data_IF_748296420979
#
_entry.id   IF_748296420979
#
_cell.length_a   1.000
_cell.length_b   1.000
_cell.length_c   1.000
_cell.angle_alpha   90.00
_cell.angle_beta   90.00
_cell.angle_gamma   90.00
#
_symmetry.space_group_name_H-M   'P 1'
#
loop_
_entity.id
_entity.type
_entity.pdbx_description
1 polymer ?
#
# COMPACT_ATOMS: atom_id res chain seq x y z
N UNK A 1 -8.76 15.24 -34.31
CA UNK A 1 -8.80 14.19 -32.98
C UNK A 1 -7.63 14.75 -32.21
N UNK A 2 -7.75 14.96 -30.65
CA UNK A 2 -6.25 15.52 -30.00
C UNK A 2 -5.59 14.26 -29.26
N UNK A 3 -4.72 13.80 -30.00
CA UNK A 3 -4.27 12.31 -29.72
C UNK A 3 -4.13 12.15 -28.31
N UNK A 4 -3.51 11.55 -27.51
CA UNK A 4 -3.55 10.82 -26.48
C UNK A 4 -1.88 11.53 -25.85
N UNK A 5 -1.73 12.28 -24.96
CA UNK A 5 -0.48 12.89 -24.08
C UNK A 5 -0.87 13.17 -22.59
N UNK A 6 -0.12 13.04 -22.21
CA UNK A 6 -0.29 13.67 -20.81
C UNK A 6 -1.06 14.60 -20.63
N UNK A 7 -1.17 16.00 -21.06
CA UNK A 7 -2.19 17.03 -21.22
C UNK A 7 -3.35 16.98 -21.20
N UNK A 8 -3.82 15.70 -22.38
CA UNK A 8 -4.84 15.20 -22.94
C UNK A 8 -5.64 13.71 -22.35
N UNK A 9 -4.81 13.26 -21.34
CA UNK A 9 -5.13 12.08 -20.64
C UNK A 9 -6.37 12.62 -19.40
N UNK A 10 -7.22 11.61 -19.39
CA UNK A 10 -8.92 11.58 -18.57
C UNK A 10 -8.26 11.16 -17.25
N UNK A 11 -7.57 10.44 -17.18
CA UNK A 11 -7.27 9.67 -15.79
C UNK A 11 -6.07 10.75 -15.05
N UNK A 12 -5.90 11.64 -14.20
CA UNK A 12 -4.64 12.44 -13.64
C UNK A 12 -3.81 11.25 -13.08
N UNK A 13 -3.64 10.02 -13.31
CA UNK A 13 -2.93 8.92 -13.17
C UNK A 13 -1.97 8.75 -14.32
N UNK A 14 -2.33 9.07 -15.23
CA UNK A 14 -1.59 8.87 -16.70
C UNK A 14 -1.13 10.24 -16.84
N UNK A 15 -2.08 11.43 -16.56
CA UNK A 15 -1.98 12.62 -16.78
C UNK A 15 -1.04 13.22 -15.63
N UNK A 16 -1.57 14.16 -15.01
CA UNK A 16 -1.11 15.11 -14.36
C UNK A 16 0.23 14.89 -13.21
N UNK A 17 -0.05 13.24 -12.90
CA UNK A 17 0.63 12.51 -12.06
C UNK A 17 1.51 11.57 -12.74
N UNK A 18 1.74 11.35 -13.80
CA UNK A 18 2.54 10.68 -14.75
C UNK A 18 3.87 9.99 -14.09
N UNK A 19 4.43 11.36 -13.66
CA UNK A 19 5.77 11.45 -13.53
C UNK A 19 6.21 10.67 -11.83
N UNK A 20 4.83 10.53 -10.87
CA UNK A 20 4.76 9.86 -10.03
C UNK A 20 4.35 8.19 -9.85
N UNK A 21 3.87 7.79 -11.61
CA UNK A 21 3.39 6.62 -11.27
C UNK A 21 3.52 5.62 -12.63
N UNK A 22 5.20 6.29 -12.73
CA UNK A 22 5.32 5.61 -14.03
C UNK A 22 5.97 4.43 -13.63
N UNK A 23 6.63 3.81 -12.73
CA UNK A 23 6.97 2.99 -11.98
C UNK A 23 6.21 1.57 -12.10
N UNK A 24 5.03 2.15 -12.13
CA UNK A 24 3.52 0.80 -11.95
C UNK A 24 3.13 0.43 -13.85
N UNK A 25 3.80 1.54 -14.61
CA UNK A 25 3.70 0.80 -15.82
C UNK A 25 3.75 -0.61 -16.01
N UNK A 26 5.06 -0.74 -15.60
CA UNK A 26 5.66 -2.39 -16.31
C UNK A 26 4.78 -3.55 -15.43
N UNK A 27 3.21 -3.05 -15.13
CA UNK A 27 2.66 -3.87 -13.88
C UNK A 27 1.05 -3.64 -14.89
N UNK A 28 0.95 -2.84 -14.93
CA UNK A 28 -0.47 -2.63 -14.82
C UNK A 28 -1.01 -1.89 -15.96
N UNK A 29 -0.37 -1.24 -16.94
CA UNK A 29 -0.38 -0.92 -18.30
C UNK A 29 -0.90 -2.16 -19.37
N UNK A 30 -1.48 -1.84 -20.28
CA UNK A 30 -2.28 -3.11 -21.35
C UNK A 30 -0.82 -3.49 -21.83
N UNK A 31 0.09 -2.84 -22.28
CA UNK A 31 1.31 -3.79 -22.27
C UNK A 31 2.18 -4.52 -21.27
N UNK A 32 1.76 -4.36 -20.03
CA UNK A 32 2.14 -5.11 -19.22
C UNK A 32 1.75 -6.44 -19.26
N UNK A 33 0.11 -6.09 -19.26
CA UNK A 33 -0.59 -7.32 -19.08
C UNK A 33 -1.27 -8.26 -20.66
N UNK A 34 0.08 -7.98 -21.70
CA UNK A 34 0.14 -8.51 -22.45
C UNK A 34 1.25 -9.05 -22.41
N UNK A 35 2.29 -8.92 -22.01
CA UNK A 35 3.67 -9.06 -21.57
C UNK A 35 3.50 -10.41 -20.84
N UNK A 36 2.58 -10.02 -19.37
CA UNK A 36 2.74 -11.45 -18.07
C UNK A 36 1.80 -12.48 -18.93
N UNK A 37 0.37 -11.97 -19.86
CA UNK A 37 0.51 -12.95 -20.09
C UNK A 37 1.05 -13.69 -21.60
N UNK A 38 1.81 -12.96 -22.13
CA UNK A 38 3.04 -14.28 -22.89
C UNK A 38 3.82 -14.96 -21.75
N UNK A 39 4.50 -14.05 -20.92
CA UNK A 39 4.96 -15.25 -20.49
C UNK A 39 4.12 -16.56 -19.14
N UNK A 40 3.28 -16.27 -19.11
CA UNK A 40 2.55 -17.45 -18.59
C UNK A 40 2.58 -18.46 -19.88
N UNK A 41 1.67 -17.90 -21.05
CA UNK A 41 2.05 -19.13 -22.29
C UNK A 41 3.21 -20.11 -22.38
N UNK A 42 4.20 -18.77 -22.45
CA UNK A 42 5.67 -19.82 -22.71
C UNK A 42 5.97 -20.35 -21.48
N UNK A 43 6.05 -20.16 -20.18
CA UNK A 43 6.28 -20.80 -19.21
C UNK A 43 5.57 -22.38 -19.05
N UNK A 44 3.94 -21.84 -19.39
CA UNK A 44 3.57 -23.30 -19.85
C UNK A 44 3.36 -24.33 -20.68
N UNK A 45 4.26 -23.65 -22.05
CA UNK A 45 4.88 -24.74 -22.36
C UNK A 45 5.48 -25.35 -22.60
N UNK A 46 6.51 -24.55 -21.76
CA UNK A 46 7.55 -24.91 -21.16
C UNK A 46 7.73 -26.16 -20.39
N UNK A 47 6.90 -25.53 -19.79
CA UNK A 47 6.42 -27.01 -18.44
C UNK A 47 5.67 -28.39 -19.27
N UNK A 48 4.86 -28.33 -20.42
CA UNK A 48 4.47 -29.12 -21.23
C UNK A 48 5.72 -29.70 -21.68
N UNK A 49 6.59 -29.41 -22.44
CA UNK A 49 7.67 -29.67 -22.60
C UNK A 49 8.83 -30.22 -21.46
N UNK A 50 8.97 -30.49 -20.81
CA UNK A 50 9.55 -31.00 -19.48
C UNK A 50 8.67 -32.30 -18.98
N UNK A 51 7.07 -32.28 -19.73
CA UNK A 51 6.39 -33.50 -19.13
C UNK A 51 6.70 -34.53 -20.40
N UNK A 52 6.40 -36.11 -20.14
CA UNK A 52 6.49 -37.11 -21.01
C UNK A 52 5.56 -37.39 -22.24
N UNK A 53 4.86 -36.26 -22.72
CA UNK A 53 4.21 -35.95 -23.35
C UNK A 53 4.75 -36.64 -24.97
N UNK A 54 4.50 -38.01 -25.53
CA UNK A 54 5.04 -38.22 -27.19
C UNK A 54 5.37 -37.23 -28.02
N UNK A 55 4.12 -36.43 -28.08
CA UNK A 55 4.26 -35.56 -28.68
C UNK A 55 5.54 -34.08 -28.62
N UNK A 56 6.04 -33.95 -27.10
CA UNK A 56 7.12 -33.07 -27.11
C UNK A 56 8.12 -33.68 -26.47
N UNK A 57 8.44 -34.71 -26.77
CA UNK A 57 9.57 -35.33 -26.25
C UNK A 57 10.75 -35.38 -26.93
N UNK A 58 10.75 -35.10 -27.89
CA UNK A 58 11.97 -34.58 -29.01
C UNK A 58 12.10 -32.96 -28.73
N UNK A 59 11.17 -32.06 -28.27
CA UNK A 59 11.49 -30.99 -28.34
C UNK A 59 13.11 -30.82 -27.92
N UNK A 60 13.69 -29.41 -28.05
CA UNK A 60 14.70 -29.46 -28.03
C UNK A 60 15.08 -28.23 -26.97
N UNK A 61 15.55 -28.58 -25.60
CA UNK A 61 15.12 -28.03 -24.75
C UNK A 61 16.33 -26.82 -23.99
N UNK A 62 17.17 -26.95 -25.09
CA UNK A 62 18.24 -25.93 -25.30
C UNK A 62 17.65 -24.88 -26.14
N UNK A 63 16.28 -24.49 -26.19
CA UNK A 63 15.32 -23.45 -27.19
C UNK A 63 14.82 -23.02 -25.55
N UNK A 64 14.61 -23.61 -24.31
CA UNK A 64 13.26 -22.59 -23.71
C UNK A 64 14.47 -21.15 -23.04
N UNK A 65 15.41 -21.06 -23.12
CA UNK A 65 16.10 -19.11 -23.13
C UNK A 65 15.80 -18.56 -23.93
N UNK A 66 15.83 -19.14 -25.49
CA UNK A 66 15.22 -18.52 -26.45
C UNK A 66 13.84 -18.04 -26.33
N UNK A 67 12.69 -18.91 -25.90
CA UNK A 67 11.44 -18.97 -25.73
C UNK A 67 11.14 -17.71 -24.52
N UNK A 68 11.66 -17.97 -23.71
CA UNK A 68 11.92 -16.64 -22.62
C UNK A 68 11.95 -15.34 -22.62
N UNK A 69 13.15 -15.12 -24.09
CA UNK A 69 13.20 -13.80 -24.73
C UNK A 69 12.20 -13.37 -25.27
N UNK A 70 11.10 -13.74 -25.85
CA UNK A 70 9.50 -13.53 -26.26
C UNK A 70 9.05 -12.71 -25.29
N UNK A 71 9.01 -12.63 -24.01
CA UNK A 71 8.60 -11.66 -23.18
C UNK A 71 9.54 -10.82 -22.30
N UNK A 72 10.98 -11.61 -21.89
CA UNK A 72 11.62 -10.90 -21.52
C UNK A 72 12.16 -9.72 -22.49
N UNK A 73 12.27 -9.83 -23.57
CA UNK A 73 12.04 -8.29 -24.74
C UNK A 73 11.67 -7.90 -24.90
N UNK A 74 10.17 -8.11 -24.67
CA UNK A 74 8.97 -7.89 -25.01
C UNK A 74 8.98 -6.42 -25.19
N UNK A 75 8.67 -5.83 -26.46
CA UNK A 75 9.18 -4.43 -26.57
C UNK A 75 7.32 -3.82 -26.94
N UNK A 76 7.55 -2.47 -27.04
CA UNK A 76 6.12 -1.34 -27.65
C UNK A 76 5.59 -1.99 -28.68
N UNK A 77 6.61 -1.89 -30.19
CA UNK A 77 5.72 -2.74 -31.23
C UNK A 77 5.62 -4.06 -31.10
N UNK A 78 6.21 -5.57 -30.52
CA UNK A 78 5.53 -6.42 -29.88
C UNK A 78 3.54 -6.59 -29.42
N UNK A 79 4.13 -5.22 -28.68
CA UNK A 79 2.37 -5.15 -28.21
C UNK A 79 1.52 -4.43 -29.04
N UNK A 80 1.90 -3.49 -29.97
CA UNK A 80 1.64 -3.10 -30.95
C UNK A 80 0.54 -4.18 -32.07
N UNK A 81 1.59 -5.16 -32.43
CA UNK A 81 1.33 -6.07 -32.82
C UNK A 81 0.39 -7.32 -32.35
N UNK A 82 0.32 -7.31 -31.25
CA UNK A 82 -0.53 -7.77 -30.38
C UNK A 82 -2.17 -7.43 -30.55
N UNK A 83 -2.15 -6.04 -30.69
CA UNK A 83 -3.30 -5.39 -31.04
C UNK A 83 -3.79 -5.60 -32.21
N UNK A 84 -3.17 -5.67 -32.98
CA UNK A 84 -3.11 -5.48 -34.81
C UNK A 84 -3.91 -6.90 -35.01
N UNK A 85 -3.39 -7.77 -33.90
CA UNK A 85 -4.05 -9.33 -34.23
C UNK A 85 -5.50 -9.44 -33.54
N UNK A 86 -5.48 -8.93 -32.61
CA UNK A 86 -6.56 -8.56 -31.57
C UNK A 86 -7.92 -7.79 -32.61
N UNK A 87 -7.35 -6.94 -33.10
CA UNK A 87 -8.62 -6.04 -33.89
C UNK A 87 -8.86 -6.84 -35.09
N UNK A 88 -8.42 -7.82 -35.32
CA UNK A 88 -9.16 -9.04 -36.67
C UNK A 88 -9.66 -10.49 -35.56
N UNK A 89 -9.17 -10.55 -34.89
CA UNK A 89 -9.92 -12.03 -33.85
C UNK A 89 -11.03 -11.54 -33.20
N UNK A 90 -11.21 -10.08 -33.09
CA UNK A 90 -11.63 -9.95 -31.55
C UNK A 90 -11.58 -10.20 -29.98
N UNK A 91 -10.52 -11.23 -29.65
CA UNK A 91 -10.14 -11.68 -28.87
C UNK A 91 -8.72 -11.35 -28.54
N UNK A 92 -8.64 -10.99 -26.99
CA UNK A 92 -7.64 -10.88 -26.68
C UNK A 92 -6.27 -11.87 -26.44
N UNK A 93 -6.86 -12.76 -25.40
CA UNK A 93 -5.99 -13.81 -25.19
C UNK A 93 -5.51 -14.83 -26.40
N UNK A 94 -6.38 -14.76 -27.86
CA UNK A 94 -6.42 -15.59 -28.88
C UNK A 94 -4.98 -14.73 -30.07
N UNK A 95 -5.04 -13.28 -29.74
CA UNK A 95 -4.07 -12.86 -30.03
C UNK A 95 -3.06 -12.80 -29.79
N UNK A 96 -2.72 -12.96 -28.48
CA UNK A 96 -1.53 -13.19 -27.75
C UNK A 96 -1.02 -14.71 -27.93
N UNK A 97 -2.06 -15.89 -28.51
CA UNK A 97 -1.40 -17.24 -29.11
C UNK A 97 -0.86 -16.68 -29.80
N UNK A 98 -1.99 -16.30 -30.93
CA UNK A 98 -1.64 -16.05 -32.23
C UNK A 98 -0.11 -15.39 -32.85
N UNK A 99 0.54 -14.41 -31.85
CA UNK A 99 1.47 -13.65 -31.92
C UNK A 99 2.93 -14.74 -31.27
N UNK A 100 2.62 -15.52 -30.14
CA UNK A 100 3.72 -16.48 -30.25
C UNK A 100 3.57 -17.60 -31.47
N UNK A 101 2.71 -17.84 -32.24
CA UNK A 101 3.07 -18.96 -33.29
C UNK A 101 4.12 -17.98 -34.53
N UNK A 102 3.41 -16.35 -34.32
CA UNK A 102 4.38 -15.71 -35.12
C UNK A 102 6.01 -15.68 -35.08
N UNK A 103 6.29 -16.15 -33.56
CA UNK A 103 7.30 -15.73 -33.01
C UNK A 103 7.76 -17.71 -32.91
N UNK A 104 7.29 -18.08 -33.13
CA UNK A 104 7.64 -19.54 -33.05
C UNK A 104 7.96 -19.88 -34.65
N UNK A 105 7.70 -19.07 -35.41
CA UNK A 105 7.75 -19.23 -36.94
C UNK A 105 9.36 -18.50 -37.69
N UNK A 106 9.33 -17.57 -36.58
CA UNK A 106 10.39 -16.51 -36.44
C UNK A 106 12.21 -17.37 -36.22
N UNK A 107 11.50 -17.92 -35.14
CA UNK A 107 12.69 -18.79 -34.43
C UNK A 107 13.24 -20.38 -35.16
N UNK A 108 11.80 -20.55 -36.37
CA UNK A 108 11.97 -21.48 -36.97
C UNK A 108 11.90 -23.49 -36.23
N UNK A 109 11.62 -24.29 -37.79
CA UNK A 109 11.54 -25.38 -36.77
C UNK A 109 10.39 -25.85 -35.80
N UNK A 110 9.44 -25.29 -35.72
CA UNK A 110 8.38 -25.27 -34.56
C UNK A 110 7.44 -25.07 -34.52
N UNK A 111 7.38 -25.41 -35.95
CA UNK A 111 5.95 -25.77 -36.63
C UNK A 111 5.18 -26.80 -36.14
N UNK A 112 5.53 -27.85 -35.68
CA UNK A 112 5.03 -29.19 -35.45
C UNK A 112 4.35 -28.82 -33.87
N UNK A 113 5.03 -27.95 -33.38
CA UNK A 113 4.66 -27.43 -31.85
C UNK A 113 3.67 -26.97 -31.25
N UNK A 114 3.55 -25.43 -32.62
CA UNK A 114 2.59 -24.74 -32.11
C UNK A 114 0.91 -24.90 -31.57
N UNK A 115 0.19 -26.21 -32.14
CA UNK A 115 -1.05 -26.28 -31.44
C UNK A 115 -0.78 -26.42 -29.75
N UNK A 116 0.48 -27.02 -29.52
CA UNK A 116 0.72 -26.68 -27.82
C UNK A 116 1.11 -25.73 -27.07
N UNK A 117 0.86 -24.51 -27.84
CA UNK A 117 0.57 -22.82 -27.40
C UNK A 117 -0.98 -23.49 -26.73
N UNK A 118 -1.46 -22.44 -25.62
CA UNK A 118 -2.71 -22.38 -25.12
C UNK A 118 -3.12 -23.56 -25.29
N UNK A 119 -2.75 -24.92 -24.86
CA UNK A 119 -3.20 -26.27 -25.37
C UNK A 119 -3.86 -26.67 -23.90
N UNK A 120 -5.28 -27.12 -24.37
CA UNK A 120 -6.39 -27.66 -23.18
C UNK A 120 -6.89 -26.12 -21.99
N UNK A 121 -6.15 -25.16 -22.38
CA UNK A 121 -6.08 -24.03 -21.59
C UNK A 121 -7.71 -22.90 -21.84
N UNK A 122 -8.17 -22.39 -20.81
CA UNK A 122 -9.15 -21.68 -21.01
C UNK A 122 -8.53 -19.61 -20.64
N UNK A 123 -8.80 -19.00 -21.49
CA UNK A 123 -8.92 -17.43 -21.41
C UNK A 123 -8.37 -16.99 -19.69
N UNK A 124 -8.57 -17.75 -18.89
CA UNK A 124 -8.97 -17.34 -17.63
C UNK A 124 -8.12 -17.94 -16.78
N UNK A 125 -7.65 -19.32 -17.41
CA UNK A 125 -6.11 -19.92 -17.18
C UNK A 125 -4.47 -18.51 -17.16
N UNK A 126 -4.95 -18.06 -18.27
CA UNK A 126 -3.94 -17.35 -18.49
C UNK A 126 -4.30 -15.54 -17.67
N UNK A 127 -5.48 -15.23 -17.69
CA UNK A 127 -5.88 -14.07 -16.71
C UNK A 127 -5.41 -14.21 -15.14
N UNK A 128 -6.01 -14.86 -15.09
CA UNK A 128 -6.16 -15.31 -13.22
C UNK A 128 -5.08 -16.33 -12.65
N UNK A 129 -3.91 -16.10 -13.81
CA UNK A 129 -2.14 -16.41 -13.81
C UNK A 129 -1.17 -15.13 -13.94
N UNK A 130 -1.92 -14.18 -14.59
CA UNK A 130 -1.06 -13.14 -15.21
C UNK A 130 -1.63 -12.70 -14.31
N UNK A 131 -2.63 -11.66 -13.95
CA UNK A 131 -2.65 -10.82 -13.23
C UNK A 131 -2.47 -10.88 -11.49
N UNK A 132 -2.73 -12.05 -11.13
CA UNK A 132 -2.24 -12.21 -9.97
C UNK A 132 -0.42 -12.20 -9.88
N UNK A 133 0.08 -12.41 -11.03
CA UNK A 133 1.88 -11.86 -11.00
C UNK A 133 1.71 -10.49 -11.09
N UNK A 134 1.06 -9.75 -11.58
CA UNK A 134 1.26 -8.52 -11.91
C UNK A 134 1.10 -7.87 -10.64
N UNK A 135 0.11 -8.12 -9.56
CA UNK A 135 -0.11 -7.33 -8.48
C UNK A 135 0.65 -8.41 -7.60
N UNK A 136 1.29 -9.53 -7.48
CA UNK A 136 2.75 -9.70 -6.38
C UNK A 136 4.11 -8.77 -7.35
N UNK A 137 4.50 -8.52 -8.01
CA UNK A 137 5.31 -7.99 -8.51
C UNK A 137 5.60 -6.71 -8.89
N UNK A 138 4.47 -6.20 -8.52
CA UNK A 138 4.35 -4.64 -8.25
C UNK A 138 4.27 -4.46 -6.58
N UNK A 139 3.45 -5.24 -6.25
CA UNK A 139 3.24 -5.50 -4.35
C UNK A 139 4.77 -5.50 -3.98
N UNK A 140 5.72 -5.69 -4.62
CA UNK A 140 7.17 -6.62 -4.05
C UNK A 140 8.11 -5.51 -4.50
N UNK A 141 8.21 -4.86 -6.29
CA UNK A 141 9.23 -4.32 -6.26
C UNK A 141 8.69 -2.86 -6.21
N UNK A 142 7.45 -2.29 -6.05
CA UNK A 142 6.92 -1.27 -5.78
C UNK A 142 6.59 -0.45 -4.92
N UNK A 143 5.32 -1.34 -4.40
CA UNK A 143 4.28 -0.64 -3.16
C UNK A 143 5.12 -0.75 -1.67
N UNK A 144 5.73 -1.73 -1.56
CA UNK A 144 5.93 -2.32 -0.39
C UNK A 144 7.57 -1.68 -0.31
N UNK A 145 8.28 -1.15 -0.41
CA UNK A 145 9.40 -0.88 -1.13
C UNK A 145 9.31 0.85 -0.91
N UNK A 146 8.17 1.33 -1.50
CA UNK A 146 7.57 2.39 -0.79
C UNK A 146 6.93 3.21 0.17
N UNK A 147 6.25 1.78 0.71
CA UNK A 147 5.42 1.94 2.02
C UNK A 147 7.13 1.89 3.26
N UNK A 148 8.06 1.26 2.51
CA UNK A 148 9.34 1.34 4.05
C UNK A 148 10.03 2.46 3.80
N UNK A 149 10.25 3.07 2.73
CA UNK A 149 10.76 4.52 2.31
C UNK A 149 9.87 5.35 3.94
N UNK A 150 8.83 5.36 3.39
CA UNK A 150 8.02 6.04 4.44
C UNK A 150 7.95 5.99 5.57
N UNK A 151 8.21 4.26 6.50
CA UNK A 151 8.25 3.77 7.53
C UNK A 151 9.64 4.85 8.11
N UNK A 152 10.43 4.39 7.29
CA UNK A 152 12.27 4.72 7.56
C UNK A 152 12.31 6.19 7.61
N UNK A 153 11.62 6.74 6.61
CA UNK A 153 11.26 8.45 7.05
C UNK A 153 11.17 8.85 8.62
N UNK A 154 9.98 8.43 9.03
CA UNK A 154 8.94 8.34 10.11
C UNK A 154 9.92 8.00 11.66
N UNK A 155 10.40 6.60 11.16
CA UNK A 155 11.86 6.23 12.26
C UNK A 155 13.17 7.59 12.32
N UNK A 156 13.61 7.76 11.60
CA UNK A 156 14.28 8.78 11.63
C UNK A 156 14.13 10.37 12.11
N UNK A 157 12.49 10.66 12.08
CA UNK A 157 12.38 11.74 12.54
C UNK A 157 11.88 11.38 14.08
N UNK A 158 10.97 9.90 14.36
CA UNK A 158 10.83 9.52 15.98
C UNK A 158 12.39 9.79 16.89
N UNK A 159 13.47 9.20 15.98
CA UNK A 159 14.77 9.86 16.62
C UNK A 159 14.94 10.86 17.20
N UNK A 160 15.02 11.64 16.03
CA UNK A 160 15.48 12.96 16.51
C UNK A 160 14.68 13.99 17.12
N UNK A 161 13.50 13.44 17.19
CA UNK A 161 12.48 14.26 18.16
C UNK A 161 12.24 13.29 19.20
N UNK A 162 12.89 12.48 19.55
CA UNK A 162 12.76 11.82 20.56
C UNK A 162 12.64 11.95 22.06
N UNK A 163 13.29 13.05 22.59
CA UNK A 163 13.32 13.60 23.91
C UNK A 163 12.41 15.17 23.77
N UNK A 164 11.77 15.65 22.39
CA UNK A 164 10.88 16.91 22.47
C UNK A 164 9.78 16.35 23.23
N UNK A 165 9.25 17.32 24.18
CA UNK A 165 8.48 17.14 24.64
C UNK A 165 7.05 18.00 24.32
N UNK A 166 5.67 17.26 24.10
CA UNK A 166 4.67 17.92 23.78
C UNK A 166 3.31 18.16 24.46
N UNK A 167 2.45 18.75 24.42
CA UNK A 167 1.60 18.85 25.00
C UNK A 167 0.54 17.58 24.24
N UNK A 168 0.45 16.87 24.41
CA UNK A 168 -1.05 16.11 24.15
C UNK A 168 -2.39 16.88 24.17
N UNK A 169 -3.15 16.43 23.47
CA UNK A 169 -5.02 16.90 22.95
C UNK A 169 -5.57 15.52 22.98
N UNK A 170 -6.42 15.19 24.34
CA UNK A 170 -7.68 14.54 23.75
C UNK A 170 -9.29 14.98 23.92
N UNK A 171 -10.11 14.73 23.20
CA UNK A 171 -10.91 15.97 22.41
C UNK A 171 -10.68 17.45 22.59
N UNK A 172 -9.76 17.47 21.37
CA UNK A 172 -9.10 19.10 21.18
C UNK A 172 -8.52 19.61 22.08
N UNK A 173 -8.73 19.04 23.57
CA UNK A 173 -8.01 19.74 24.93
C UNK A 173 -7.05 19.44 25.63
N UNK A 174 -6.20 20.14 26.07
CA UNK A 174 -5.20 19.80 26.80
C UNK A 174 -5.21 18.41 27.30
N UNK A 175 -4.12 17.98 27.68
CA UNK A 175 -4.16 16.54 28.45
C UNK A 175 -2.21 16.33 28.71
N UNK A 176 -2.42 15.12 29.84
CA UNK A 176 -0.96 15.02 30.17
C UNK A 176 0.05 14.82 28.81
N UNK A 177 1.08 15.53 29.35
CA UNK A 177 2.41 15.91 28.09
C UNK A 177 2.50 14.31 27.67
N UNK A 178 3.26 14.29 26.61
CA UNK A 178 3.69 13.27 25.83
C UNK A 178 4.80 13.76 24.58
N UNK A 179 6.15 12.83 24.44
CA UNK A 179 7.18 13.14 23.29
C UNK A 179 6.60 13.00 22.30
N UNK A 180 6.63 14.07 21.17
CA UNK A 180 6.58 13.88 20.08
C UNK A 180 6.86 12.51 18.42
N UNK A 181 8.39 12.10 19.45
CA UNK A 181 9.00 11.09 18.79
C UNK A 181 8.35 9.64 19.35
N UNK A 182 7.53 9.62 20.19
CA UNK A 182 6.98 8.49 20.37
C UNK A 182 4.85 8.94 19.67
N UNK A 183 4.71 10.13 19.77
CA UNK A 183 3.25 9.72 18.64
C UNK A 183 4.07 9.28 17.42
N UNK A 184 4.93 10.26 16.63
CA UNK A 184 5.85 9.69 15.29
C UNK A 184 5.47 7.87 15.80
N UNK A 185 5.97 7.73 16.58
CA UNK A 185 6.66 5.78 16.14
C UNK A 185 5.23 4.97 16.93
N UNK A 186 3.60 5.63 16.92
CA UNK A 186 2.80 4.97 16.94
C UNK A 186 2.28 4.88 14.93
N UNK A 187 2.86 5.71 14.35
CA UNK A 187 2.56 5.60 12.80
C UNK A 187 3.29 4.47 12.54
N UNK A 188 4.62 4.63 13.26
CA UNK A 188 5.68 3.57 12.53
C UNK A 188 5.05 2.16 13.03
N UNK A 189 4.60 2.18 14.14
CA UNK A 189 4.58 0.22 14.78
C UNK A 189 3.36 0.12 14.06
N UNK A 190 2.23 0.87 14.07
CA UNK A 190 1.27 0.51 13.34
C UNK A 190 1.41 0.12 11.49
N UNK A 191 2.05 0.93 11.15
CA UNK A 191 2.69 0.81 9.24
C UNK A 191 3.29 -0.80 9.33
N UNK A 192 4.39 -1.22 10.37
CA UNK A 192 5.12 -2.31 10.23
C UNK A 192 4.28 -3.34 10.30
N UNK A 193 3.00 -3.46 11.43
CA UNK A 193 2.28 -4.65 11.52
C UNK A 193 1.51 -4.97 10.48
N UNK A 194 0.94 -3.86 9.45
CA UNK A 194 -0.02 -3.63 8.34
C UNK A 194 0.91 -3.98 7.56
N UNK A 195 2.14 -3.66 7.38
CA UNK A 195 2.84 -4.47 6.38
C UNK A 195 3.31 -5.71 6.32
N UNK A 196 3.42 -6.13 7.18
CA UNK A 196 4.05 -7.57 7.67
C UNK A 196 2.89 -8.26 7.41
N UNK A 197 1.23 -7.79 7.88
CA UNK A 197 0.28 -8.60 6.92
C UNK A 197 -0.04 -8.62 5.62
N UNK A 198 -0.23 -7.46 4.89
CA UNK A 198 -0.04 -7.39 3.35
C UNK A 198 1.18 -8.40 3.22
N UNK A 199 2.35 -8.08 3.55
CA UNK A 199 3.51 -9.33 2.62
C UNK A 199 2.75 -11.18 2.99
N UNK A 200 2.18 -11.10 4.12
CA UNK A 200 1.90 -12.42 4.51
C UNK A 200 0.46 -12.60 3.36
N UNK A 201 0.15 -11.38 3.07
CA UNK A 201 -1.17 -12.14 1.91
C UNK A 201 -0.99 -12.76 1.16
N UNK A 202 -1.45 -14.48 0.90
CA UNK A 202 -1.11 -14.99 -0.56
C UNK A 202 -1.84 -14.81 -1.62
N UNK A 203 -0.85 -14.96 -2.32
CA UNK A 203 -1.51 -14.65 -4.25
C UNK A 203 -1.57 -15.56 -4.30
N UNK A 204 -3.04 -16.17 -4.60
CA UNK A 204 -3.59 -17.38 -5.19
C UNK A 204 -4.05 -17.08 -6.98
N UNK A 205 -3.66 -18.11 -7.78
CA UNK A 205 -4.41 -18.12 -9.17
C UNK A 205 -5.18 -19.38 -9.64
N UNK A 206 -6.11 -19.00 -10.18
CA UNK A 206 -6.62 -20.28 -10.71
C UNK A 206 -6.29 -20.91 -12.38
N UNK A 207 -6.18 -22.20 -12.19
CA UNK A 207 -5.28 -23.14 -13.19
C UNK A 207 -5.93 -24.22 -13.16
N UNK A 208 -6.82 -24.73 -14.47
CA UNK A 208 -7.67 -25.90 -13.99
C UNK A 208 -8.52 -26.08 -15.49
N UNK A 209 -8.38 -25.01 -16.90
CA UNK A 209 -9.33 -25.36 -17.91
C UNK A 209 -10.58 -25.01 -17.59
N UNK A 210 -11.47 -24.64 -18.62
CA UNK A 210 -12.64 -24.21 -18.43
C UNK A 210 -13.69 -23.87 -17.76
N UNK A 211 -13.47 -24.98 -17.16
CA UNK A 211 -14.81 -25.32 -15.69
C UNK A 211 -14.01 -25.58 -14.39
N UNK A 212 -12.43 -25.52 -14.49
CA UNK A 212 -11.47 -25.41 -13.16
C UNK A 212 -11.62 -27.34 -13.13
N UNK A 213 -11.63 -28.11 -14.06
CA UNK A 213 -11.92 -29.84 -13.98
C UNK A 213 -11.01 -30.25 -14.43
N UNK A 214 -10.30 -29.61 -15.71
CA UNK A 214 -9.13 -29.79 -16.65
C UNK A 214 -9.62 -31.01 -17.58
N UNK A 215 -11.11 -30.83 -17.59
CA UNK A 215 -11.92 -31.45 -18.77
C UNK A 215 -10.92 -31.89 -20.41
N UNK A 216 -10.46 -30.46 -20.68
CA UNK A 216 -9.82 -30.99 -22.25
C UNK A 216 -8.56 -31.72 -21.80
N UNK A 217 -7.62 -31.53 -20.74
CA UNK A 217 -6.33 -31.85 -20.62
C UNK A 217 -6.14 -33.51 -20.32
N UNK A 218 -7.51 -33.93 -19.48
CA UNK A 218 -7.71 -35.78 -19.38
C UNK A 218 -8.10 -36.27 -20.09
N UNK A 219 -9.05 -35.46 -21.24
CA UNK A 219 -9.17 -36.18 -22.51
C UNK A 219 -8.15 -36.23 -23.32
N UNK A 220 -7.03 -35.52 -23.63
CA UNK A 220 -5.91 -35.82 -24.46
C UNK A 220 -5.30 -36.90 -23.45
N UNK A 221 -4.97 -36.52 -22.43
CA UNK A 221 -3.58 -37.39 -22.12
C UNK A 221 -4.22 -37.90 -19.95
N UNK A 222 -5.75 -39.05 -20.14
CA UNK A 222 -5.78 -39.33 -19.22
C UNK A 222 -5.42 -39.95 -18.06
N UNK A 223 -4.33 -40.85 -18.52
CA UNK A 223 -3.12 -41.32 -17.44
C UNK A 223 -2.18 -40.19 -16.69
N UNK A 224 -2.30 -38.79 -16.92
CA UNK A 224 -1.73 -38.03 -16.73
C UNK A 224 -2.32 -37.26 -15.36
N UNK A 225 -1.19 -37.02 -14.14
CA UNK A 225 -1.83 -36.42 -13.03
C UNK A 225 -2.20 -34.46 -13.10
N UNK A 226 -3.04 -34.19 -13.88
CA UNK A 226 -2.95 -32.94 -13.92
C UNK A 226 -3.27 -31.97 -13.07
N UNK A 227 -3.62 -32.73 -11.81
CA UNK A 227 -3.54 -31.54 -10.71
C UNK A 227 -2.25 -31.33 -9.90
N UNK A 228 -1.40 -32.21 -10.07
CA UNK A 228 -0.14 -32.62 -9.48
C UNK A 228 0.88 -31.62 -10.65
N UNK A 229 0.59 -31.88 -11.54
CA UNK A 229 1.24 -30.59 -12.61
C UNK A 229 0.92 -28.80 -12.64
N UNK A 230 -0.52 -28.72 -12.25
CA UNK A 230 -0.83 -27.47 -11.94
C UNK A 230 -0.60 -26.93 -11.03
N UNK A 231 -0.15 -27.85 -9.80
CA UNK A 231 0.75 -26.97 -8.67
C UNK A 231 1.65 -26.87 -8.79
N UNK A 232 2.46 -27.56 -9.20
CA UNK A 232 3.50 -27.84 -9.61
C UNK A 232 4.00 -26.43 -10.38
N UNK A 233 3.18 -26.29 -11.59
CA UNK A 233 3.28 -25.31 -12.70
C UNK A 233 3.06 -23.85 -12.04
N UNK A 234 1.72 -23.85 -11.08
CA UNK A 234 1.83 -22.76 -10.71
C UNK A 234 2.20 -22.07 -9.46
N UNK A 235 2.96 -22.97 -8.43
CA UNK A 235 3.98 -22.72 -7.17
C UNK A 235 5.03 -22.59 -8.31
N UNK A 236 5.81 -23.35 -8.65
CA UNK A 236 7.64 -23.35 -9.00
C UNK A 236 8.07 -22.67 -10.14
N UNK A 237 6.94 -22.93 -11.05
CA UNK A 237 7.18 -21.51 -12.56
C UNK A 237 6.69 -20.55 -12.13
N UNK A 238 5.34 -19.99 -11.79
CA UNK A 238 4.86 -18.47 -11.78
C UNK A 238 4.86 -18.11 -10.18
N UNK A 239 5.41 -18.73 -9.14
CA UNK A 239 5.46 -18.71 -7.40
C UNK A 239 4.60 -18.50 -7.25
N UNK A 240 3.55 -19.04 -7.53
CA UNK A 240 1.60 -18.68 -6.93
C UNK A 240 1.00 -19.69 -6.31
N UNK A 241 0.11 -19.22 -5.19
CA UNK A 241 -0.49 -20.58 -4.66
C UNK A 241 -1.84 -21.08 -5.33
N UNK A 242 -1.49 -22.34 -6.00
CA UNK A 242 -2.78 -23.37 -6.87
C UNK A 242 -4.06 -22.78 -5.99
N UNK A 243 -5.15 -22.31 -6.41
CA UNK A 243 -6.44 -22.72 -5.79
C UNK A 243 -6.97 -24.29 -6.18
N UNK A 244 -7.41 -25.13 -5.43
CA UNK A 244 -7.38 -26.13 -5.91
C UNK A 244 -8.83 -26.42 -6.32
N UNK A 245 -10.49 -25.96 -5.90
CA UNK A 245 -11.75 -25.86 -6.43
C UNK A 245 -11.83 -24.39 -6.84
N UNK A 246 -12.48 -24.07 -8.02
CA UNK A 246 -12.35 -22.69 -8.37
C UNK A 246 -13.67 -23.29 -9.88
N UNK A 247 -14.22 -21.92 -10.31
CA UNK A 247 -15.29 -22.29 -12.16
C UNK A 247 -14.36 -22.08 -12.95
N UNK A 248 -14.13 -21.33 -13.89
CA UNK A 248 -13.73 -21.30 -14.77
C UNK A 248 -13.09 -19.95 -14.36
N UNK A 249 -12.88 -19.06 -13.38
CA UNK A 249 -12.39 -17.78 -12.51
C UNK A 249 -11.27 -18.33 -11.36
N UNK A 250 -11.02 -17.28 -11.33
CA UNK A 250 -10.65 -17.31 -9.62
C UNK A 250 -11.68 -17.36 -9.09
N UNK A 251 -11.40 -17.52 -7.45
CA UNK A 251 -12.69 -17.49 -6.33
C UNK A 251 -12.15 -15.73 -5.68
N UNK A 252 -11.08 -15.35 -6.64
CA UNK A 252 -10.37 -13.31 -5.92
C UNK A 252 -10.87 -13.63 -4.45
N UNK A 253 -10.90 -14.36 -3.98
CA UNK A 253 -10.82 -14.18 -2.16
C UNK A 253 -10.01 -13.28 -1.53
N UNK A 254 -8.48 -14.44 -2.26
CA UNK A 254 -7.36 -13.85 -1.68
C UNK A 254 -6.33 -12.59 -2.05
N UNK A 255 -7.09 -12.40 -3.01
CA UNK A 255 -6.56 -10.48 -4.04
C UNK A 255 -7.67 -9.79 -3.38
N UNK A 256 -8.74 -10.51 -2.98
CA UNK A 256 -10.12 -9.46 -2.13
C UNK A 256 -8.96 -8.92 -0.88
N UNK A 257 -8.34 -10.06 -0.11
CA UNK A 257 -7.66 -9.85 1.20
C UNK A 257 -6.32 -8.69 1.41
N UNK A 258 -5.73 -8.80 -0.13
CA UNK A 258 -4.72 -8.00 -0.58
C UNK A 258 -5.14 -6.94 -0.96
N UNK A 259 -6.21 -6.47 -1.41
CA UNK A 259 -6.91 -5.24 -1.51
C UNK A 259 -7.46 -4.45 -0.12
N UNK A 260 -7.78 -5.41 0.95
CA UNK A 260 -8.20 -4.71 2.27
C UNK A 260 -6.77 -4.28 3.06
N UNK A 261 -5.93 -5.56 2.97
CA UNK A 261 -4.38 -5.05 3.72
C UNK A 261 -4.22 -3.90 2.88
N UNK A 262 -4.40 -3.28 1.86
CA UNK A 262 -3.38 -2.01 1.63
C UNK A 262 -4.42 -0.78 1.94
N UNK A 263 -5.72 -1.03 1.93
CA UNK A 263 -6.56 -0.08 2.33
C UNK A 263 -6.25 0.25 4.06
N UNK A 264 -6.27 -1.17 4.45
CA UNK A 264 -5.81 -0.23 5.42
C UNK A 264 -4.66 0.15 6.18
N UNK A 265 -3.41 0.12 5.25
CA UNK A 265 -2.58 0.68 5.04
C UNK A 265 -2.74 2.25 4.94
N UNK A 266 -3.34 2.43 3.76
CA UNK A 266 -3.48 3.84 3.61
C UNK A 266 -4.71 4.30 4.58
N UNK A 267 -5.38 3.77 5.24
CA UNK A 267 -6.03 4.44 6.10
C UNK A 267 -5.07 5.02 7.17
N UNK A 268 -3.93 4.44 7.65
CA UNK A 268 -3.35 4.86 8.52
C UNK A 268 -2.25 6.43 8.41
N UNK A 269 -2.06 6.01 6.71
CA UNK A 269 -1.44 7.26 6.20
C UNK A 269 -2.20 8.79 6.35
N UNK A 270 -3.80 8.35 6.20
CA UNK A 270 -4.82 9.26 6.29
C UNK A 270 -4.90 9.58 7.59
N UNK A 271 -4.55 9.55 8.32
CA UNK A 271 -4.87 9.89 10.08
C UNK A 271 -3.47 10.14 10.13
N UNK A 272 -2.13 9.63 9.90
CA UNK A 272 -0.92 10.60 9.90
C UNK A 272 -0.95 12.12 9.10
N UNK A 273 -1.10 11.94 7.72
CA UNK A 273 -1.14 13.39 7.43
C UNK A 273 -2.47 14.04 7.93
N UNK A 274 -3.36 13.70 8.55
CA UNK A 274 -3.77 14.47 9.35
C UNK A 274 -3.43 15.40 11.06
N UNK A 275 -3.08 14.60 11.43
CA UNK A 275 -2.18 14.70 12.89
C UNK A 275 -0.85 15.83 12.43
N UNK A 276 -0.27 15.28 11.11
CA UNK A 276 0.94 16.30 10.90
C UNK A 276 0.07 17.47 10.19
N UNK A 277 -0.79 17.87 9.34
CA UNK A 277 -1.72 19.16 9.13
C UNK A 277 -2.16 19.64 10.27
N UNK A 278 -2.43 18.73 11.33
CA UNK A 278 -2.79 19.82 12.51
C UNK A 278 -1.77 20.18 13.31
N UNK A 279 -0.72 19.73 13.09
CA UNK A 279 0.83 20.18 13.97
C UNK A 279 1.04 21.49 13.41
N UNK A 280 0.58 21.41 12.10
CA UNK A 280 1.16 22.42 11.01
C UNK A 280 0.49 23.72 11.81
N UNK A 281 -1.02 23.63 11.34
CA UNK A 281 -1.70 24.27 11.64
C UNK A 281 -1.62 24.97 13.41
N UNK A 282 -1.21 24.32 14.32
CA UNK A 282 -1.19 24.68 15.65
C UNK A 282 0.69 25.25 15.54
N UNK A 283 0.92 25.74 14.79
CA UNK A 283 2.51 26.08 14.43
C UNK A 283 3.32 25.25 15.00
N UNK A 284 3.29 23.74 15.40
CA UNK A 284 4.36 22.89 15.75
C UNK A 284 5.58 22.79 15.06
N UNK A 285 4.81 22.98 13.59
CA UNK A 285 5.65 22.75 12.78
C UNK A 285 5.91 24.07 11.45
N UNK A 286 7.32 24.87 11.24
CA UNK A 286 7.11 25.50 9.99
C UNK A 286 7.08 24.30 8.76
N UNK A 287 7.18 24.89 7.44
CA UNK A 287 7.09 24.82 6.19
C UNK A 287 8.71 25.19 5.71
N UNK A 288 9.24 24.60 5.27
CA UNK A 288 10.37 24.93 3.86
C UNK A 288 9.99 25.66 3.06
N UNK A 289 10.31 26.51 2.61
CA UNK A 289 9.81 27.41 1.46
C UNK A 289 11.13 27.12 0.27
N UNK A 290 10.39 26.60 -1.01
CA UNK A 290 11.29 26.17 -2.15
C UNK A 290 11.21 27.63 -2.83
N UNK A 291 12.55 28.73 -3.16
CA UNK A 291 12.53 29.95 -3.67
C UNK A 291 11.61 29.64 -5.22
N UNK A 292 11.39 30.56 -4.97
CA UNK A 292 10.15 30.30 -6.44
C UNK A 292 8.64 29.78 -6.49
N UNK A 293 8.53 29.00 -5.48
CA UNK A 293 7.73 28.63 -4.91
C UNK A 293 6.47 29.44 -4.50
N UNK A 294 4.77 29.36 -5.01
CA UNK A 294 4.31 30.30 -4.36
C UNK A 294 3.17 29.97 -3.99
N UNK A 295 3.22 29.94 -2.20
CA UNK A 295 2.54 29.22 -1.09
C UNK A 295 0.77 29.49 -1.36
N UNK A 296 0.59 31.05 -1.52
CA UNK A 296 -1.32 31.21 -1.72
C UNK A 296 -0.99 32.25 -2.87
N UNK A 297 -2.03 32.50 -3.94
CA UNK A 297 -2.22 33.52 -4.50
C UNK A 297 -2.54 34.45 -4.19
N UNK A 298 -2.96 34.37 -2.86
CA UNK A 298 -3.39 35.81 -2.19
C UNK A 298 -3.02 36.45 -1.55
N UNK A 299 -2.00 35.55 -0.35
CA UNK A 299 -0.81 35.83 0.53
C UNK A 299 0.64 35.02 0.39
N UNK A 300 0.89 35.73 0.10
CA UNK A 300 2.64 35.54 0.04
C UNK A 300 3.66 34.76 1.12
N UNK A 301 3.17 35.47 2.23
CA UNK A 301 3.48 34.59 3.76
C UNK A 301 2.99 33.16 3.90
N UNK A 302 1.71 32.83 3.37
CA UNK A 302 1.38 31.74 3.66
C UNK A 302 1.26 30.18 2.77
N UNK A 303 2.32 29.43 3.76
CA UNK A 303 2.43 27.89 3.11
C UNK A 303 1.45 26.96 3.66
N UNK A 304 0.79 26.45 2.78
CA UNK A 304 -0.18 25.67 2.72
C UNK A 304 0.37 24.38 2.72
N UNK A 305 -0.36 23.35 3.46
CA UNK A 305 0.47 21.99 3.57
C UNK A 305 -0.69 20.98 2.69
N UNK A 306 -0.11 21.57 1.69
CA UNK A 306 -0.67 20.94 0.35
C UNK A 306 -0.32 19.15 0.18
N UNK A 307 0.52 19.28 0.58
CA UNK A 307 0.53 17.77 -0.03
C UNK A 307 -0.01 16.64 0.91
N UNK A 308 0.05 16.84 2.29
CA UNK A 308 -0.40 16.06 2.89
C UNK A 308 -2.12 15.81 2.71
N UNK A 309 -2.60 17.00 2.36
CA UNK A 309 -4.14 17.08 1.54
C UNK A 309 -4.06 16.51 0.39
N UNK A 310 -2.83 16.60 -0.58
CA UNK A 310 -3.14 16.03 -1.54
C UNK A 310 -2.77 14.24 -1.56
N UNK A 311 -2.15 13.84 -0.80
CA UNK A 311 -2.09 12.40 -0.14
C UNK A 311 -3.58 11.64 0.46
N UNK A 312 -3.89 12.64 1.19
CA UNK A 312 -5.48 12.09 1.90
C UNK A 312 -6.67 12.15 0.89
N UNK A 313 -6.65 13.35 -0.13
CA UNK A 313 -7.95 12.97 -1.26
C UNK A 313 -7.48 12.04 -2.16
N UNK A 314 -5.73 11.32 -2.36
CA UNK A 314 -5.71 10.45 -3.20
C UNK A 314 -6.19 8.98 -2.71
N UNK A 315 -5.35 8.82 -1.45
CA UNK A 315 -5.82 7.27 -0.10
C UNK A 315 -7.53 7.35 -0.55
N UNK A 316 -8.44 8.25 -0.39
CA UNK A 316 -9.38 8.37 -0.42
C UNK A 316 -10.12 7.70 -2.02
N UNK A 317 -9.62 8.31 -2.45
CA UNK A 317 -9.83 7.47 -4.21
C UNK A 317 -9.70 5.75 -4.22
N UNK A 318 -8.25 5.75 -3.93
CA UNK A 318 -7.63 4.56 -3.68
C UNK A 318 -8.59 3.52 -3.07
N UNK A 319 -8.89 3.94 -1.83
CA UNK A 319 -9.76 2.89 -0.56
C UNK A 319 -11.44 2.68 -1.56
N UNK A 320 -11.70 4.09 -2.20
CA UNK A 320 -13.46 3.52 -2.19
C UNK A 320 -12.75 2.22 -3.66
N UNK A 321 -11.82 2.32 -4.39
CA UNK A 321 -11.53 1.43 -5.81
C UNK A 321 -11.28 0.19 -4.98
N UNK A 322 -10.74 0.25 -4.17
CA UNK A 322 -9.84 -1.46 -3.40
C UNK A 322 -10.97 -1.88 -2.44
N UNK A 323 -11.87 -1.32 -1.87
CA UNK A 323 -13.13 -1.50 -1.70
C UNK A 323 -14.41 -2.21 -2.67
N UNK A 324 -14.09 -1.40 -3.54
CA UNK A 324 -15.04 -1.90 -4.46
C UNK A 324 -14.41 -3.44 -4.88
N UNK A 325 -13.64 -3.13 -5.34
CA UNK A 325 -12.79 -4.35 -6.10
C UNK A 325 -13.02 -5.74 -5.16
N UNK A 326 -12.47 -5.66 -3.84
CA UNK A 326 -12.30 -6.81 -2.87
C UNK A 326 -13.85 -7.17 -2.79
N UNK A 327 -15.14 -6.80 -3.48
CA UNK A 327 -16.33 -6.93 -2.37
C UNK A 327 -16.88 -7.90 -3.84
N UNK A 328 -16.49 -6.99 -5.42
CA UNK A 328 -16.98 -7.38 -6.78
C UNK A 328 -16.69 -8.13 -7.28
N UNK A 329 -14.93 -8.62 -7.02
CA UNK A 329 -14.07 -10.23 -7.68
C UNK A 329 -15.23 -11.28 -7.16
N UNK A 330 -15.40 -11.50 -5.87
CA UNK A 330 -15.67 -12.67 -5.78
C UNK A 330 -17.23 -12.91 -6.03
N UNK A 331 -17.74 -12.10 -6.47
CA UNK A 331 -19.45 -12.37 -7.45
C UNK A 331 -19.49 -12.60 -9.02
N UNK A 332 -19.57 -13.62 -8.83
CA UNK A 332 -20.08 -13.75 -10.19
C UNK A 332 -21.07 -14.60 -10.30
N UNK A 333 -21.22 -15.48 -12.10
CA UNK A 333 -22.69 -15.85 -12.17
C UNK A 333 -22.17 -17.48 -12.88
N UNK A 334 -22.90 -18.14 -12.21
CA UNK A 334 -22.73 -19.76 -12.32
C UNK A 334 -20.63 -20.06 -12.77
N UNK A 335 -20.21 -20.47 -13.78
CA UNK A 335 -19.08 -20.27 -14.00
C UNK A 335 -18.64 -19.21 -14.20
N UNK A 336 -18.96 -17.97 -14.65
CA UNK A 336 -18.30 -16.69 -14.67
C UNK A 336 -19.61 -16.13 -15.74
N UNK A 337 -19.36 -14.64 -15.56
CA UNK A 337 -19.45 -13.66 -16.17
C UNK A 337 -18.17 -12.76 -16.36
N UNK A 338 -18.95 -11.50 -17.66
CA UNK A 338 -17.72 -10.97 -18.30
C UNK A 338 -17.26 -9.64 -17.07
N UNK A 339 -18.02 -9.69 -15.94
CA UNK A 339 -17.45 -8.56 -14.74
C UNK A 339 -16.63 -8.04 -14.11
N UNK A 340 -15.58 -9.75 -14.45
CA UNK A 340 -14.55 -9.50 -13.50
C UNK A 340 -13.56 -8.94 -14.38
N UNK A 341 -13.56 -9.13 -15.58
CA UNK A 341 -12.62 -8.76 -16.93
C UNK A 341 -12.39 -7.55 -16.79
N UNK A 342 -13.69 -6.66 -17.01
CA UNK A 342 -14.11 -5.48 -16.82
C UNK A 342 -13.29 -4.81 -15.51
N UNK A 343 -13.44 -5.25 -14.47
CA UNK A 343 -12.93 -4.05 -13.40
C UNK A 343 -11.71 -4.68 -12.52
N UNK A 344 -11.08 -5.74 -13.04
CA UNK A 344 -9.86 -6.02 -13.29
C UNK A 344 -9.15 -4.98 -14.12
N UNK A 345 -9.18 -4.53 -15.03
CA UNK A 345 -8.41 -3.77 -16.04
C UNK A 345 -8.25 -2.30 -15.42
N UNK A 346 -9.27 -2.06 -13.93
CA UNK A 346 -8.68 -0.55 -13.24
C UNK A 346 -8.28 -1.29 -11.78
N UNK A 347 -7.07 -2.33 -11.42
CA UNK A 347 -6.70 -2.70 -10.77
C UNK A 347 -5.83 -1.77 -10.23
N UNK A 348 -4.64 -1.39 -11.41
CA UNK A 348 -3.58 -0.36 -11.31
C UNK A 348 -3.89 0.77 -10.81
N UNK A 349 -5.02 1.24 -10.91
CA UNK A 349 -5.63 2.87 -10.56
C UNK A 349 -5.75 2.66 -9.08
N UNK A 350 -6.12 2.13 -8.16
CA UNK A 350 -5.93 2.53 -6.81
C UNK A 350 -4.34 2.29 -6.12
N UNK A 351 -4.00 1.58 -6.84
CA UNK A 351 -1.73 1.43 -6.72
C UNK A 351 -1.74 2.74 -7.13
N UNK A 352 -2.07 3.14 -8.45
CA UNK A 352 -1.78 4.30 -8.47
C UNK A 352 -1.53 5.60 -8.04
N UNK A 353 -3.23 5.38 -6.98
CA UNK A 353 -3.50 6.31 -6.16
C UNK A 353 -2.63 6.77 -4.72
N UNK A 354 -2.27 5.49 -4.41
CA UNK A 354 -1.27 4.65 -3.02
C UNK A 354 -0.16 5.67 -3.78
N UNK A 355 0.63 5.64 -4.54
CA UNK A 355 1.69 5.93 -5.12
C UNK A 355 1.75 7.61 -5.24
N UNK A 356 1.33 8.04 -5.46
CA UNK A 356 0.86 9.22 -5.40
C UNK A 356 0.80 9.93 -3.96
N UNK A 357 0.00 9.28 -3.33
CA UNK A 357 -0.03 9.78 -1.76
C UNK A 357 1.32 9.21 -0.73
N UNK A 358 2.05 8.39 -1.21
CA UNK A 358 3.44 8.06 -0.47
C UNK A 358 4.13 8.89 -0.79
N UNK A 359 4.53 9.55 -2.02
CA UNK A 359 5.16 10.56 -2.38
C UNK A 359 4.68 11.74 -1.92
N UNK A 360 3.29 11.79 -1.75
CA UNK A 360 3.01 13.40 -1.64
C UNK A 360 2.85 13.51 0.22
N UNK A 361 2.90 12.71 1.21
CA UNK A 361 3.08 12.58 2.28
C UNK A 361 4.85 12.55 2.56
N UNK A 362 5.49 12.18 1.95
CA UNK A 362 7.44 12.15 2.32
C UNK A 362 7.60 13.48 1.44
N UNK A 363 6.72 14.09 0.35
CA UNK A 363 7.27 15.10 -0.07
C UNK A 363 7.23 16.48 0.99
N UNK A 364 5.58 16.25 1.88
CA UNK A 364 5.59 17.11 2.95
C UNK A 364 6.15 17.04 4.15
N UNK A 365 6.65 16.06 4.46
CA UNK A 365 7.61 15.33 5.79
C UNK A 365 8.55 15.56 5.39
N UNK A 366 9.52 16.02 4.54
CA UNK A 366 10.69 16.47 4.04
C UNK A 366 11.10 17.94 4.17
N UNK A 367 9.63 18.50 4.24
CA UNK A 367 9.41 19.71 4.41
C UNK A 367 9.20 20.52 5.58
N UNK A 368 8.96 19.57 6.68
CA UNK A 368 8.86 20.25 7.98
C UNK A 368 10.09 20.82 9.01
N UNK A 369 9.77 21.98 9.42
CA UNK A 369 10.97 22.66 10.26
C UNK A 369 10.28 22.53 12.10
N UNK A 370 10.59 21.81 12.82
CA UNK A 370 10.13 21.54 14.31
C UNK A 370 10.38 22.88 14.84
N UNK A 371 8.97 23.48 15.74
CA UNK A 371 8.90 24.53 15.96
C UNK A 371 9.35 24.37 17.67
N UNK A 372 10.32 24.09 17.97
CA UNK A 372 10.50 23.80 19.53
C UNK A 372 9.94 25.26 20.56
N UNK A 373 10.37 25.99 19.90
CA UNK A 373 9.53 27.23 20.88
C UNK A 373 7.81 27.09 20.86
N UNK A 374 7.48 26.74 20.04
CA UNK A 374 6.05 27.11 20.11
C UNK A 374 5.65 25.73 20.89
N UNK A 375 6.29 24.65 20.83
CA UNK A 375 5.90 23.20 21.71
C UNK A 375 5.54 23.66 23.24
N UNK A 376 7.18 24.44 23.54
CA UNK A 376 7.73 24.92 25.01
C UNK A 376 6.92 25.90 25.63
N UNK A 377 6.13 26.60 24.99
CA UNK A 377 5.08 27.99 25.21
C UNK A 377 3.62 27.19 25.41
N UNK A 378 3.18 25.83 24.73
CA UNK A 378 1.78 25.19 24.64
C UNK A 378 2.13 24.60 26.47
N UNK A 379 3.51 23.71 26.70
CA UNK A 379 3.69 23.23 28.22
C UNK A 379 3.40 24.18 29.02
N UNK A 380 4.24 24.85 28.82
CA UNK A 380 4.42 26.42 30.11
C UNK A 380 2.84 27.52 30.10
N UNK A 381 1.78 27.17 29.32
CA UNK A 381 0.69 27.80 29.54
C UNK A 381 -0.56 26.55 29.99
N UNK A 382 0.24 25.65 30.17
CA UNK A 382 -0.49 25.06 30.64
C UNK A 382 -0.28 23.90 31.66
N UNK A 383 0.18 24.08 32.43
CA UNK A 383 0.34 23.73 34.04
C UNK A 383 -0.84 23.00 34.40
N UNK A 384 -2.15 23.11 34.66
CA UNK A 384 -2.89 22.08 35.02
C UNK A 384 -2.83 20.52 34.73
N UNK A 385 -1.70 20.59 33.12
CA UNK A 385 -1.86 18.62 32.99
C UNK A 385 -0.97 18.35 34.25
N UNK A 386 -0.35 18.81 35.11
CA UNK A 386 0.64 18.23 36.03
C UNK A 386 -0.41 17.84 36.91
N UNK A 387 -1.46 18.28 37.22
CA UNK A 387 -2.33 17.77 38.27
C UNK A 387 -2.07 15.81 38.16
N UNK A 388 -2.57 15.32 37.25
CA UNK A 388 -2.55 14.22 37.19
C UNK A 388 -1.51 13.27 38.38
N UNK A 389 0.02 14.08 37.84
CA UNK A 389 1.20 12.91 38.42
C UNK A 389 1.16 13.77 39.85
N UNK A 390 0.48 14.65 40.38
CA UNK A 390 0.65 15.40 42.08
C UNK A 390 -0.51 13.91 42.19
N UNK A 391 -1.82 13.95 41.91
CA UNK A 391 -2.99 12.94 42.54
C UNK A 391 -2.13 11.68 42.51
N UNK A 392 -1.63 11.42 41.57
CA UNK A 392 -1.02 9.95 41.63
C UNK A 392 0.23 10.05 42.49
N UNK A 393 1.09 10.55 42.85
CA UNK A 393 1.79 10.92 43.97
C UNK A 393 1.07 10.54 45.44
N UNK A 394 0.13 11.74 45.53
CA UNK A 394 -0.67 11.72 46.93
C UNK A 394 -1.38 10.42 46.82
N UNK A 395 -1.91 9.60 46.22
CA UNK A 395 -2.60 8.61 45.97
C UNK A 395 -1.37 7.19 46.61
N UNK A 396 -0.28 7.12 46.11
CA UNK A 396 0.89 6.33 47.15
C UNK A 396 0.99 7.18 48.49
N UNK A 397 1.02 8.07 48.63
CA UNK A 397 1.49 8.26 50.21
C UNK A 397 0.08 8.28 50.90
N UNK A 398 -1.17 7.88 50.27
CA UNK A 398 -2.32 7.48 50.76
C UNK A 398 -2.91 8.92 51.49
N UNK A 399 -2.72 10.27 50.98
CA UNK A 399 -2.91 11.62 51.18
C UNK A 399 -4.48 11.09 51.07
N UNK A 400 -5.30 12.12 52.01
CA UNK A 400 -7.16 11.98 52.24
C UNK A 400 -7.12 12.48 50.78
N UNK A 401 -8.75 12.22 50.50
CA UNK A 401 -8.96 12.23 49.16
C UNK A 401 -8.61 13.57 48.37
N UNK A 402 -7.45 13.04 47.75
CA UNK A 402 -6.24 13.75 46.72
C UNK A 402 -6.97 14.34 45.85
N UNK A 403 -8.09 14.15 44.91
CA UNK A 403 -8.23 14.30 43.62
C UNK A 403 -9.49 15.53 44.07
N UNK A 404 -10.06 15.84 45.37
CA UNK A 404 -11.23 16.66 45.46
C UNK A 404 -10.18 18.04 46.25
N UNK A 405 -8.68 17.51 46.83
CA UNK A 405 -7.88 18.64 47.12
C UNK A 405 -7.22 19.46 45.55
N UNK A 406 -6.77 18.55 44.48
CA UNK A 406 -6.68 19.26 43.27
C UNK A 406 -7.81 19.98 42.52
N UNK A 407 -8.84 19.29 42.47
CA UNK A 407 -10.11 20.00 42.05
C UNK A 407 -10.74 21.66 42.53
N UNK A 408 -10.64 21.81 43.80
CA UNK A 408 -10.44 22.83 44.11
C UNK A 408 -9.24 24.18 43.97
N UNK A 409 -8.13 23.73 43.55
CA UNK A 409 -7.32 24.31 42.72
C UNK A 409 -7.83 24.54 40.94
N UNK A 410 -8.04 23.73 40.52
CA UNK A 410 -8.29 24.20 39.24
C UNK A 410 -9.74 24.13 38.74
N UNK A 411 -10.49 24.39 39.38
CA UNK A 411 -11.87 25.16 39.52
C UNK A 411 -12.08 26.35 39.53
N UNK A 412 -10.93 27.50 39.73
CA UNK A 412 -11.07 28.69 40.46
C UNK A 412 -11.21 29.39 39.34
N UNK A 413 -11.11 28.98 37.64
CA UNK A 413 -11.61 29.93 36.55
C UNK A 413 -10.32 30.97 36.02
N UNK A 414 -9.57 30.72 36.92
CA UNK A 414 -8.31 31.51 36.77
C UNK A 414 -7.41 30.06 36.30
N UNK A 415 -6.30 31.05 35.37
CA UNK A 415 -5.05 30.28 34.65
C UNK A 415 -4.34 29.58 35.55
N UNK A 416 -4.05 28.54 35.86
CA UNK A 416 -2.93 27.50 36.49
C UNK A 416 -1.70 27.62 35.86
N UNK A 417 -0.82 28.06 36.78
CA UNK A 417 0.40 28.89 36.99
C UNK A 417 2.10 27.79 37.49
N UNK A 418 2.97 27.48 37.06
CA UNK A 418 3.75 27.35 37.86
C UNK A 418 4.12 27.85 39.78
N UNK A 419 3.53 28.71 39.59
CA UNK A 419 4.07 29.70 41.24
C UNK A 419 2.42 29.05 41.33
N UNK A 420 0.92 28.90 40.95
CA UNK A 420 -0.08 28.20 41.55
C UNK A 420 -0.19 26.74 42.14
N UNK A 421 0.56 25.96 41.78
CA UNK A 421 0.89 24.65 41.70
C UNK A 421 2.02 24.36 42.91
N UNK A 422 3.02 25.31 42.81
CA UNK A 422 4.11 25.10 43.65
C UNK A 422 3.54 25.80 45.46
N UNK A 423 2.41 26.94 45.26
CA UNK A 423 2.11 27.41 46.46
C UNK A 423 0.99 26.35 46.81
N UNK A 424 0.08 25.67 46.23
CA UNK A 424 -0.54 24.41 46.58
C UNK A 424 0.04 23.40 47.07
N UNK A 425 1.31 23.07 46.20
CA UNK A 425 2.04 21.89 47.18
C UNK A 425 2.65 21.87 48.39
N UNK A 426 3.25 23.76 48.75
CA UNK A 426 3.49 23.82 50.21
C UNK A 426 2.62 23.68 50.61
N UNK A 427 1.40 23.89 50.90
CA UNK A 427 -0.05 23.65 51.91
C UNK A 427 -0.30 22.48 51.87
N UNK A 428 0.40 21.16 50.95
CA UNK A 428 -0.20 19.90 51.71
C UNK A 428 0.55 19.58 52.97
N UNK A 429 0.19 18.60 53.65
CA UNK A 429 0.51 17.95 54.41
C UNK A 429 1.07 16.70 54.48
N UNK A 430 2.16 16.63 54.16
CA UNK A 430 2.93 15.35 53.49
C UNK A 430 4.59 15.86 54.39
N UNK A 431 5.63 14.55 53.73
CA UNK A 431 7.04 15.20 54.09
C UNK A 431 7.33 15.46 53.37
N UNK A 432 8.90 16.60 53.81
CA UNK A 432 9.13 17.10 52.60
C UNK A 432 10.28 16.80 51.42
N UNK A 433 10.33 15.41 51.50
CA UNK A 433 10.93 14.33 50.39
C UNK A 433 9.94 14.57 49.02
N UNK A 434 8.58 14.28 49.99
CA UNK A 434 7.71 14.06 49.12
C UNK A 434 7.14 16.17 47.82
N UNK A 435 7.00 16.67 49.02
CA UNK A 435 7.18 18.00 48.24
C UNK A 435 7.93 18.37 47.53
N UNK A 436 9.67 17.82 47.94
CA UNK A 436 10.60 18.10 46.41
C UNK A 436 10.43 17.34 45.25
N UNK A 437 10.03 16.34 45.41
CA UNK A 437 9.48 15.31 44.41
C UNK A 437 8.07 15.60 43.66
N UNK A 438 7.10 16.34 44.23
CA UNK A 438 6.12 17.62 43.66
C UNK A 438 7.02 18.97 43.03
N UNK A 439 7.26 19.22 43.34
CA UNK A 439 7.91 20.61 43.36
C UNK A 439 8.65 20.26 41.93
N UNK A 440 9.34 19.04 42.09
CA UNK A 440 10.22 18.95 40.78
C UNK A 440 9.42 18.75 39.31
N UNK A 441 7.82 18.23 39.65
CA UNK A 441 7.48 17.99 38.49
C UNK A 441 6.50 19.14 37.37
N UNK A 442 7.14 18.90 36.59
CA UNK A 442 6.96 20.30 35.04
C UNK A 442 6.11 19.97 34.20
N UNK A 443 5.04 20.50 33.15
CA UNK A 443 4.72 20.04 32.27
C UNK A 443 5.90 19.40 30.84
N UNK A 444 7.34 20.00 31.43
CA UNK A 444 7.73 19.45 30.24
C UNK A 444 8.74 17.66 30.67
N UNK A 445 8.55 17.77 31.77
CA UNK A 445 9.12 16.12 32.44
C UNK A 445 8.35 15.36 33.15
N UNK A 446 7.23 15.65 32.50
CA UNK A 446 6.11 14.62 32.97
C UNK A 446 5.34 14.21 31.66
N UNK A 447 6.52 13.62 31.17
CA UNK A 447 6.03 12.42 30.04
C UNK A 447 6.38 11.21 30.07
N UNK A 448 6.64 10.42 30.79
CA UNK A 448 6.70 9.12 30.99
C UNK A 448 7.87 8.44 30.68
N UNK A 449 8.03 7.55 29.71
CA UNK A 449 9.17 6.30 29.64
C UNK A 449 9.40 6.84 28.12
#
# INVERSE_FOLDING_TARGET
>A
MIGLDTLTAISPIDGRYRGKTVSLAGYFSEYALIRYRIRVEIEYFIALCELPLPQLQDFDQSLFPTLREIYGNFSLDDARRVKEIEKVTNHDVKAVEYFIKEQFDRIGHLDQYKEFIHFGLTSQDINNTSVPLTIKDALHEVICPAIEELVGQLQAYAEEWRDVAMLAKTHGQPASPTRLGKEIMVFVYRLNEQLAQLKSCPITAKFGGATGNFNAHHVAYPDYDWREFANRFVGEKLGLQREQYTTQISNYDCIGGVFDALRRINTIIIDLDRDFWMYISMEYFKQKIKAGEVGSSAMPHKVNPIDFENSEGNLGISNALLQFLAAKLPVSRLQRDLTDSTVLRNVGVPFGHTMIAIESTLKGLRKLILNEQKLRADLDDNWAVVAEAIQTILRREAYPNPYEALKQLTRTNQKMTEQTIHDFVLTLDVDDNIKKQLLAITPHNYTGI
#
